data_IF_389523627778
#
_entry.id   IF_389523627778
#
_cell.length_a   1.000
_cell.length_b   1.000
_cell.length_c   1.000
_cell.angle_alpha   90.00
_cell.angle_beta   90.00
_cell.angle_gamma   90.00
#
_symmetry.space_group_name_H-M   'P 1'
#
loop_
_entity.id
_entity.type
_entity.pdbx_description
1 polymer ?
#
# COMPACT_ATOMS: atom_id res chain seq x y z
N UNK A 1 -20.29 11.76 19.32
CA UNK A 1 -19.20 12.14 18.67
C UNK A 1 -18.33 10.81 17.92
N UNK A 2 -18.46 10.76 16.78
CA UNK A 2 -17.68 10.06 16.09
C UNK A 2 -16.43 10.37 15.72
N UNK A 3 -15.09 10.29 16.45
CA UNK A 3 -14.01 10.31 16.14
C UNK A 3 -13.86 9.75 14.81
N UNK A 4 -13.78 9.91 13.65
CA UNK A 4 -12.81 8.99 12.85
C UNK A 4 -11.70 8.53 12.72
N UNK A 5 -11.30 7.36 12.89
CA UNK A 5 -9.58 6.85 13.08
C UNK A 5 -8.57 7.69 11.90
N UNK A 6 -7.54 8.60 12.62
CA UNK A 6 -6.78 9.39 11.18
C UNK A 6 -5.71 8.44 11.49
N UNK A 7 -5.74 8.32 10.12
CA UNK A 7 -4.49 7.18 9.35
C UNK A 7 -3.53 8.06 9.23
N UNK A 8 -2.32 7.67 9.68
CA UNK A 8 -1.07 8.21 10.03
C UNK A 8 -0.37 7.04 8.78
N UNK A 9 -0.49 5.85 8.58
CA UNK A 9 0.30 4.64 7.96
C UNK A 9 -1.06 3.64 7.46
N UNK A 10 -0.76 3.12 6.88
CA UNK A 10 -1.53 1.32 6.23
C UNK A 10 -1.54 0.81 7.12
N UNK A 11 -2.29 0.73 7.80
CA UNK A 11 -2.69 -0.21 8.61
C UNK A 11 -2.79 -1.72 8.11
N UNK A 12 -2.88 -3.14 9.07
CA UNK A 12 -2.86 -3.97 8.64
C UNK A 12 -4.14 -4.42 8.35
N UNK A 13 -4.47 -5.24 7.28
CA UNK A 13 -5.82 -5.68 6.70
C UNK A 13 -7.08 -5.94 7.50
N UNK A 14 -6.72 -6.81 8.69
CA UNK A 14 -7.34 -7.18 9.64
C UNK A 14 -8.34 -5.25 10.39
N UNK A 15 -7.65 -4.63 9.76
CA UNK A 15 -8.61 -3.10 10.19
C UNK A 15 -9.94 -2.60 8.91
N UNK A 16 -10.60 -3.14 9.37
CA UNK A 16 -12.03 -3.33 9.10
C UNK A 16 -12.74 -1.77 9.23
N UNK A 17 -12.22 -0.73 9.53
CA UNK A 17 -12.60 0.36 9.50
C UNK A 17 -11.63 0.84 8.18
N UNK A 18 -10.55 0.80 7.75
CA UNK A 18 -9.96 1.04 6.82
C UNK A 18 -10.29 0.29 5.54
N UNK A 19 -9.79 -1.15 5.91
CA UNK A 19 -10.13 -2.03 4.70
C UNK A 19 -11.48 -2.58 4.30
N UNK A 20 -12.25 -2.62 3.46
CA UNK A 20 -13.47 -3.51 3.00
C UNK A 20 -12.97 -5.01 1.87
N UNK A 21 -13.82 -5.82 2.38
CA UNK A 21 -13.56 -6.94 1.97
C UNK A 21 -14.50 -7.46 1.23
N UNK A 22 -14.41 -7.00 -0.49
CA UNK A 22 -14.88 -7.56 -1.63
C UNK A 22 -14.86 -9.29 -1.74
N UNK A 23 -16.05 -9.54 -1.75
CA UNK A 23 -16.00 -11.13 -2.67
C UNK A 23 -16.27 -10.89 -4.08
N UNK A 24 -16.09 -11.53 -5.23
CA UNK A 24 -16.39 -11.68 -6.71
C UNK A 24 -17.10 -13.14 -6.39
N UNK A 25 -18.00 -13.48 -7.12
CA UNK A 25 -18.67 -14.49 -7.35
C UNK A 25 -17.17 -15.59 -7.41
N UNK A 26 -16.50 -15.43 -7.92
CA UNK A 26 -15.43 -16.57 -8.06
C UNK A 26 -15.19 -16.83 -6.75
N UNK A 27 -15.63 -17.08 -5.62
CA UNK A 27 -15.09 -16.96 -4.73
C UNK A 27 -13.57 -16.57 -3.78
N UNK A 28 -13.02 -15.24 -4.56
CA UNK A 28 -12.05 -14.74 -4.38
C UNK A 28 -12.51 -13.52 -3.47
N UNK A 29 -11.76 -13.44 -2.24
CA UNK A 29 -12.11 -12.27 -1.05
C UNK A 29 -10.80 -11.54 -1.34
N UNK A 30 -11.16 -10.32 -1.60
CA UNK A 30 -9.83 -9.16 -1.42
C UNK A 30 -10.12 -7.89 -1.00
N UNK A 31 -9.40 -7.91 -0.28
CA UNK A 31 -9.18 -6.14 0.70
C UNK A 31 -8.90 -5.20 -0.06
N UNK A 32 -10.11 -3.99 0.36
CA UNK A 32 -9.95 -3.18 -0.46
C UNK A 32 -9.74 -1.60 0.10
N UNK A 33 -8.96 -0.55 0.41
CA UNK A 33 -9.17 0.53 0.88
C UNK A 33 -10.88 1.12 0.99
N UNK A 34 -11.45 1.47 2.11
CA UNK A 34 -12.19 2.20 2.06
C UNK A 34 -12.71 3.46 1.02
N UNK A 35 -11.17 4.01 1.53
CA UNK A 35 -10.76 5.14 0.96
C UNK A 35 -9.82 5.08 -0.07
N UNK A 36 -9.83 5.64 -1.25
CA UNK A 36 -8.45 5.32 -2.20
C UNK A 36 -7.98 6.23 -2.10
N UNK A 37 -8.40 7.63 -1.68
CA UNK A 37 -7.68 9.06 -1.90
C UNK A 37 -6.97 8.59 -0.37
N UNK A 38 -6.79 8.55 0.45
CA UNK A 38 -6.46 8.33 1.95
C UNK A 38 -5.37 7.14 1.66
N UNK A 39 -5.76 5.77 1.46
CA UNK A 39 -4.53 5.06 0.90
C UNK A 39 -3.61 5.49 -0.23
N UNK A 40 -4.05 6.16 -1.57
CA UNK A 40 -2.88 6.78 -2.45
C UNK A 40 -1.89 8.14 -1.88
N UNK A 41 -2.58 8.71 -0.44
CA UNK A 41 -1.83 10.02 -0.17
C UNK A 41 -0.78 9.07 1.57
N UNK A 42 -1.55 7.76 1.92
CA UNK A 42 -0.84 6.84 3.09
C UNK A 42 0.50 6.34 2.02
N UNK A 43 1.02 5.21 0.53
CA UNK A 43 1.38 4.69 -0.10
C UNK A 43 2.44 5.87 -0.32
N UNK A 44 2.09 6.95 -0.70
CA UNK A 44 3.13 8.02 -1.30
C UNK A 44 4.04 8.42 0.10
N UNK A 45 3.51 8.81 0.87
CA UNK A 45 3.99 9.15 2.22
C UNK A 45 5.37 8.16 2.66
N UNK A 46 4.57 6.73 2.58
CA UNK A 46 5.22 5.32 3.12
C UNK A 46 6.56 5.40 2.21
N UNK A 47 6.42 5.78 0.75
CA UNK A 47 6.85 5.86 -0.28
C UNK A 47 8.58 6.63 -0.08
N UNK A 48 7.96 7.92 -0.11
CA UNK A 48 9.19 9.14 0.41
C UNK A 48 9.75 8.53 1.28
N UNK A 49 9.45 8.06 2.26
CA UNK A 49 10.57 7.82 3.88
C UNK A 49 11.19 6.89 3.28
N UNK A 50 11.04 5.83 2.51
CA UNK A 50 11.41 5.11 2.12
C UNK A 50 13.08 5.24 0.98
N UNK A 51 12.32 6.13 0.14
CA UNK A 51 13.33 6.74 -0.59
C UNK A 51 14.27 7.84 -0.13
N UNK A 52 13.92 8.63 0.99
CA UNK A 52 15.03 8.92 2.08
C UNK A 52 15.80 8.00 2.38
N UNK A 53 15.62 6.90 2.96
CA UNK A 53 16.68 6.03 3.34
C UNK A 53 17.31 5.28 2.56
N UNK A 54 16.66 5.37 1.08
CA UNK A 54 17.97 5.02 0.33
C UNK A 54 19.30 5.54 -0.25
N UNK A 55 20.27 4.92 -0.67
CA UNK A 55 21.05 5.45 -1.61
C UNK A 55 21.10 6.38 -2.51
N UNK A 56 21.65 7.62 -3.09
CA UNK A 56 21.54 8.18 -4.14
C UNK A 56 21.30 7.36 -5.17
N UNK A 57 22.25 6.13 -5.39
CA UNK A 57 22.53 5.35 -6.86
C UNK A 57 21.23 4.22 -6.95
N UNK A 58 20.32 4.37 -5.75
CA UNK A 58 19.41 3.48 -6.16
C UNK A 58 18.47 4.21 -6.30
N UNK A 59 17.96 5.33 -5.65
CA UNK A 59 16.95 6.54 -6.33
C UNK A 59 16.47 6.82 -7.60
N UNK A 60 17.59 6.90 -8.33
CA UNK A 60 17.29 6.86 -9.73
C UNK A 60 16.84 5.90 -10.76
N UNK A 61 16.69 4.93 -9.88
CA UNK A 61 16.20 3.41 -10.27
C UNK A 61 14.98 2.91 -9.94
N UNK A 62 14.85 3.35 -9.51
CA UNK A 62 13.49 3.25 -8.67
C UNK A 62 12.09 3.90 -8.47
N UNK A 63 10.93 3.92 -9.51
CA UNK A 63 10.03 4.71 -9.48
C UNK A 63 8.86 3.94 -8.88
N UNK A 64 7.82 5.01 -8.30
CA UNK A 64 6.68 4.44 -8.09
C UNK A 64 5.68 3.56 -8.28
N UNK A 65 5.57 3.97 -9.99
CA UNK A 65 4.83 3.35 -10.82
C UNK A 65 5.15 1.73 -11.08
N UNK A 66 6.68 1.90 -10.89
CA UNK A 66 7.53 0.55 -11.49
C UNK A 66 7.12 -0.56 -10.20
N UNK A 67 7.16 -0.20 -8.91
CA UNK A 67 6.82 -1.31 -7.98
C UNK A 67 5.91 -1.87 -8.18
N UNK A 68 3.87 -1.06 -8.12
CA UNK A 68 3.05 -1.68 -8.66
C UNK A 68 3.07 -3.06 -9.37
N UNK A 69 3.91 -3.15 -10.45
CA UNK A 69 4.23 -4.52 -11.12
C UNK A 69 5.90 -5.31 -10.97
N UNK A 70 6.00 -4.93 -9.17
CA UNK A 70 6.91 -6.20 -8.36
C UNK A 70 5.93 -7.19 -8.21
N UNK A 71 5.60 -8.32 -9.58
CA UNK A 71 5.36 -9.67 -9.34
C UNK A 71 6.78 -10.00 -8.42
N UNK A 72 6.91 -10.60 -7.40
CA UNK A 72 8.21 -11.10 -6.70
C UNK A 72 8.59 -11.93 -6.81
N UNK A 73 9.67 -11.82 -8.53
CA UNK A 73 10.37 -12.67 -8.80
C UNK A 73 10.92 -13.35 -7.88
N UNK A 74 10.85 -14.38 -6.96
CA UNK A 74 11.82 -14.95 -5.92
C UNK A 74 13.18 -15.89 -7.32
N UNK A 75 14.47 -15.38 -6.77
CA UNK A 75 15.35 -15.61 -7.14
C UNK A 75 15.41 -17.10 -6.71
N UNK A 76 15.02 -18.13 -7.29
CA UNK A 76 15.76 -19.42 -6.58
C UNK A 76 17.14 -19.65 -7.21
N UNK A 77 17.73 -19.81 -5.82
CA UNK A 77 19.14 -20.32 -5.86
C UNK A 77 19.64 -21.21 -7.26
#
# INVERSE_FOLDING_TARGET
MNSKPTYTEIPPTSDLDYWQLKSNKDKLRTYVPKDKELHLKLKREAWAKIQARLPVSLRSKINYSDTSNMHLRGKSI
#
